data_IF_727102107479
#
_entry.id   IF_727102107479
#
_cell.length_a   1.000
_cell.length_b   1.000
_cell.length_c   1.000
_cell.angle_alpha   90.00
_cell.angle_beta   90.00
_cell.angle_gamma   90.00
#
_symmetry.space_group_name_H-M   'P 1'
#
loop_
_entity.id
_entity.type
_entity.pdbx_description
1 polymer ?
#
# COMPACT_ATOMS: atom_id res chain seq x y z
N UNK A 1 -25.02 -72.92 24.75
CA UNK A 1 -25.50 -73.84 23.63
C UNK A 1 -25.30 -73.85 22.07
N UNK A 2 -24.21 -74.58 21.65
CA UNK A 2 -24.07 -75.26 21.02
C UNK A 2 -23.57 -74.40 19.58
N UNK A 3 -22.38 -74.26 18.74
CA UNK A 3 -22.01 -75.22 18.01
C UNK A 3 -22.38 -74.95 16.19
N UNK A 4 -21.20 -74.36 15.51
CA UNK A 4 -20.25 -75.02 14.77
C UNK A 4 -20.27 -74.46 13.36
N UNK A 5 -19.07 -74.27 13.02
CA UNK A 5 -18.19 -74.56 12.46
C UNK A 5 -18.22 -74.57 11.50
N UNK A 6 -17.71 -74.28 9.77
CA UNK A 6 -16.80 -75.27 8.96
C UNK A 6 -16.45 -74.59 7.42
N UNK A 7 -15.49 -73.62 7.20
CA UNK A 7 -14.04 -74.50 6.79
C UNK A 7 -14.23 -74.96 5.23
N UNK A 8 -13.55 -74.46 4.42
CA UNK A 8 -13.01 -74.95 2.98
C UNK A 8 -13.73 -74.36 1.72
N UNK A 9 -12.60 -74.20 0.57
CA UNK A 9 -11.61 -74.49 0.23
C UNK A 9 -11.12 -73.70 -1.01
N UNK A 10 -10.09 -73.57 -1.75
CA UNK A 10 -9.40 -73.28 -1.76
C UNK A 10 -10.05 -73.65 -3.74
N UNK A 11 -10.05 -72.84 -4.97
CA UNK A 11 -9.32 -73.44 -6.09
C UNK A 11 -8.62 -72.07 -7.17
N UNK A 12 -7.79 -72.59 -7.28
CA UNK A 12 -6.96 -71.76 -8.51
C UNK A 12 -6.93 -72.37 -9.66
N UNK A 13 -7.03 -70.77 -10.33
CA UNK A 13 -6.96 -71.55 -11.77
C UNK A 13 -6.10 -70.23 -12.89
N UNK A 14 -4.81 -70.46 -13.10
CA UNK A 14 -4.09 -69.99 -14.03
C UNK A 14 -4.87 -69.72 -15.10
N UNK A 15 -4.88 -68.87 -15.75
CA UNK A 15 -4.78 -68.30 -17.70
C UNK A 15 -3.94 -67.49 -17.90
N UNK A 16 -3.34 -67.65 -18.92
CA UNK A 16 -1.92 -66.57 -20.06
C UNK A 16 -3.01 -65.59 -20.47
N UNK A 17 -1.77 -64.73 -20.61
CA UNK A 17 -1.41 -63.58 -21.60
C UNK A 17 -2.56 -63.00 -22.89
N UNK A 18 -2.17 -61.64 -23.05
CA UNK A 18 -2.92 -61.16 -24.47
C UNK A 18 -2.14 -59.65 -24.18
N UNK A 19 -1.07 -59.89 -24.50
CA UNK A 19 -0.76 -58.25 -25.26
C UNK A 19 -1.50 -57.43 -26.31
N UNK A 20 -2.01 -56.49 -25.52
CA UNK A 20 -2.57 -55.44 -26.34
C UNK A 20 -1.92 -53.85 -25.96
N UNK A 21 -1.00 -53.78 -27.09
CA UNK A 21 -0.43 -52.48 -26.72
C UNK A 21 -1.69 -51.34 -27.25
N UNK A 22 -1.48 -50.40 -26.05
CA UNK A 22 -2.55 -48.84 -26.26
C UNK A 22 -1.64 -47.96 -26.11
N UNK A 23 -1.32 -47.16 -27.29
CA UNK A 23 -1.06 -46.70 -27.30
C UNK A 23 -1.27 -45.13 -26.29
N UNK A 24 0.00 -44.73 -25.10
CA UNK A 24 -0.34 -43.80 -24.42
C UNK A 24 -0.38 -42.29 -24.99
N UNK A 25 -1.78 -41.46 -24.95
CA UNK A 25 -1.42 -40.62 -25.26
C UNK A 25 -0.86 -39.56 -24.47
N UNK A 26 0.24 -38.51 -24.73
CA UNK A 26 0.47 -37.38 -24.09
C UNK A 26 0.01 -36.75 -22.85
N UNK A 27 -0.12 -37.11 -21.60
CA UNK A 27 -0.19 -36.62 -20.26
C UNK A 27 0.43 -35.20 -20.87
N UNK A 28 -1.18 -34.19 -20.90
CA UNK A 28 -0.99 -32.81 -20.80
C UNK A 28 0.04 -32.86 -19.27
N UNK A 29 1.09 -32.20 -19.22
CA UNK A 29 1.57 -31.11 -18.41
C UNK A 29 0.78 -30.91 -17.33
N UNK A 30 0.44 -31.17 -16.33
CA UNK A 30 0.11 -30.47 -15.18
C UNK A 30 0.41 -29.39 -14.71
N UNK A 31 -0.12 -27.99 -14.74
CA UNK A 31 0.29 -26.79 -14.52
C UNK A 31 0.83 -27.37 -12.88
N UNK A 32 1.87 -26.73 -12.12
CA UNK A 32 1.98 -26.82 -11.02
C UNK A 32 1.19 -26.04 -9.80
N UNK A 33 0.57 -27.06 -9.15
CA UNK A 33 -0.23 -26.51 -8.29
C UNK A 33 0.64 -25.70 -6.83
N UNK A 34 0.60 -24.54 -6.57
CA UNK A 34 1.22 -23.50 -5.83
C UNK A 34 0.84 -23.66 -4.33
N UNK A 35 0.94 -25.15 -4.07
CA UNK A 35 0.78 -25.28 -2.30
C UNK A 35 2.29 -25.41 -2.00
N UNK A 36 2.73 -24.44 -1.93
CA UNK A 36 4.51 -24.36 -1.48
C UNK A 36 3.82 -24.52 -0.04
N UNK A 37 3.89 -25.42 1.12
CA UNK A 37 3.85 -25.30 2.52
C UNK A 37 5.06 -24.31 2.66
N UNK A 38 4.24 -23.09 3.62
CA UNK A 38 5.44 -21.67 4.62
C UNK A 38 6.08 -22.53 5.09
N UNK A 39 7.55 -21.87 5.00
CA UNK A 39 8.70 -22.11 5.44
C UNK A 39 8.94 -21.32 7.12
N UNK A 40 9.09 -21.53 8.10
CA UNK A 40 9.64 -20.85 8.97
C UNK A 40 11.05 -20.70 8.87
N UNK A 41 11.53 -19.48 9.17
CA UNK A 41 13.05 -18.98 8.94
C UNK A 41 12.99 -17.68 10.32
N UNK A 42 14.39 -17.56 10.70
CA UNK A 42 14.57 -17.33 12.08
C UNK A 42 14.55 -15.52 12.14
N UNK A 43 14.24 -15.10 10.94
CA UNK A 43 14.10 -13.52 10.55
C UNK A 43 13.39 -13.14 10.35
N UNK A 44 12.94 -12.07 9.94
CA UNK A 44 12.25 -11.26 8.91
C UNK A 44 12.50 -11.23 7.60
N UNK A 45 12.09 -11.39 6.28
CA UNK A 45 12.85 -11.53 4.97
C UNK A 45 12.02 -10.37 4.71
N UNK A 46 11.96 -9.24 4.59
CA UNK A 46 11.74 -7.94 3.68
C UNK A 46 11.47 -8.42 2.08
N UNK A 47 10.42 -8.03 1.77
CA UNK A 47 9.96 -8.39 0.80
C UNK A 47 9.49 -6.78 -0.32
N UNK A 48 10.35 -6.73 -1.42
CA UNK A 48 9.43 -5.20 -1.94
C UNK A 48 8.45 -5.87 -3.72
N UNK A 49 8.19 -4.98 -3.64
CA UNK A 49 7.09 -5.32 -5.03
C UNK A 49 7.06 -3.95 -5.37
N UNK A 50 7.62 -4.28 -6.92
CA UNK A 50 7.36 -2.96 -7.88
C UNK A 50 6.51 -3.42 -9.12
N UNK A 51 6.23 -1.96 -9.64
CA UNK A 51 5.60 -1.70 -10.89
C UNK A 51 6.18 -1.56 -12.50
N UNK A 52 6.02 -1.76 -13.37
CA UNK A 52 6.82 -1.42 -14.35
C UNK A 52 5.74 -1.23 -15.82
N UNK A 53 6.21 -1.10 -16.70
CA UNK A 53 5.33 -0.84 -17.96
C UNK A 53 5.05 -2.11 -18.47
N UNK A 54 3.88 -2.63 -18.09
CA UNK A 54 3.19 -4.20 -18.26
C UNK A 54 3.29 -5.52 -17.07
N UNK A 55 3.46 -5.04 -16.06
CA UNK A 55 3.34 -5.70 -15.13
C UNK A 55 3.92 -5.50 -13.22
N UNK A 56 3.93 -6.68 -12.73
CA UNK A 56 4.58 -6.54 -11.19
C UNK A 56 5.46 -7.38 -11.17
N UNK A 57 6.61 -6.53 -10.40
CA UNK A 57 7.86 -8.03 -9.82
C UNK A 57 7.59 -8.19 -8.29
N UNK A 58 7.58 -9.32 -7.47
CA UNK A 58 8.38 -9.27 -6.39
C UNK A 58 9.92 -9.63 -6.03
N UNK A 59 10.86 -8.74 -5.45
CA UNK A 59 11.93 -9.09 -4.83
C UNK A 59 12.06 -9.24 -3.76
N UNK A 60 13.34 -10.40 -3.27
CA UNK A 60 14.11 -10.50 -1.98
C UNK A 60 14.90 -9.09 -2.04
N UNK A 61 14.43 -8.22 -0.80
CA UNK A 61 14.61 -6.68 -0.22
C UNK A 61 16.18 -7.13 0.08
N UNK A 62 16.82 -8.35 0.50
CA UNK A 62 17.83 -8.57 0.87
C UNK A 62 19.29 -8.77 -0.11
N UNK A 63 18.77 -9.72 -0.89
CA UNK A 63 19.58 -9.79 -1.99
C UNK A 63 19.56 -9.24 -3.18
N UNK A 64 18.02 -9.00 -3.80
CA UNK A 64 17.81 -8.59 -4.97
C UNK A 64 17.45 -9.69 -5.96
N UNK A 65 17.17 -11.00 -5.61
CA UNK A 65 16.53 -11.76 -6.68
C UNK A 65 15.34 -11.31 -7.01
N UNK A 66 14.81 -11.63 -8.00
CA UNK A 66 13.32 -11.70 -8.29
C UNK A 66 12.33 -12.91 -8.07
N UNK A 67 11.24 -12.44 -6.97
CA UNK A 67 10.81 -13.87 -6.79
C UNK A 67 9.62 -14.33 -7.26
N UNK A 68 9.16 -13.16 -8.09
CA UNK A 68 7.76 -12.87 -8.85
C UNK A 68 7.87 -11.98 -10.14
N UNK A 69 7.34 -12.44 -11.05
CA UNK A 69 6.90 -11.73 -12.44
C UNK A 69 6.26 -11.80 -13.09
N UNK A 70 4.92 -10.65 -12.93
CA UNK A 70 3.77 -11.00 -13.55
C UNK A 70 3.41 -9.94 -14.17
N UNK A 71 2.62 -10.26 -15.29
CA UNK A 71 2.27 -9.54 -16.75
C UNK A 71 0.88 -9.10 -15.84
N UNK A 72 0.50 -7.84 -15.87
CA UNK A 72 -1.03 -7.05 -16.15
C UNK A 72 -0.83 -5.67 -16.78
N UNK A 73 -1.66 -5.73 -17.36
CA UNK A 73 -2.18 -4.63 -18.29
C UNK A 73 -2.47 -3.55 -18.20
N UNK A 74 -1.76 -2.26 -18.53
CA UNK A 74 -2.18 -1.12 -18.38
C UNK A 74 -1.18 -0.31 -16.97
N UNK A 75 -1.82 0.60 -16.59
CA UNK A 75 -0.96 1.82 -15.84
C UNK A 75 -1.52 0.79 -14.41
N UNK A 76 -0.61 0.41 -13.57
CA UNK A 76 -0.91 -0.47 -12.63
C UNK A 76 -0.49 0.27 -10.85
N UNK A 77 -0.84 0.06 -9.99
CA UNK A 77 -0.53 1.12 -8.61
C UNK A 77 -0.52 -0.23 -7.62
N UNK A 78 0.16 0.10 -6.60
CA UNK A 78 0.57 -0.68 -5.06
C UNK A 78 0.26 0.21 -4.17
N UNK A 79 -0.51 -0.77 -3.40
CA UNK A 79 -1.36 -0.22 -2.17
C UNK A 79 -1.21 -1.28 -1.36
N UNK A 80 -0.63 -0.93 0.20
CA UNK A 80 -0.56 -1.91 0.95
C UNK A 80 -2.07 -2.15 1.41
N UNK A 81 -2.29 -3.56 1.83
CA UNK A 81 -3.29 -3.91 2.32
C UNK A 81 -3.75 -4.22 3.81
N UNK A 82 -2.27 -3.92 4.65
CA UNK A 82 -3.13 -3.59 6.22
C UNK A 82 -2.90 -4.46 6.89
N UNK A 83 -1.96 -5.74 6.40
CA UNK A 83 -1.77 -6.56 7.51
C UNK A 83 -0.41 -7.16 7.38
N UNK A 84 0.79 -6.13 6.38
CA UNK A 84 1.55 -6.32 6.49
C UNK A 84 2.77 -7.66 5.81
N UNK A 85 1.34 -8.35 4.84
CA UNK A 85 1.83 -9.14 4.16
C UNK A 85 1.75 -9.37 2.53
N UNK A 86 0.07 -8.64 2.18
CA UNK A 86 -0.34 -8.72 0.78
C UNK A 86 -0.54 -7.07 0.30
N UNK A 87 0.08 -7.05 -0.47
CA UNK A 87 -0.64 -5.17 -1.20
C UNK A 87 -1.76 -5.73 -2.26
N UNK A 88 -2.32 -4.54 -2.60
CA UNK A 88 -3.60 -4.29 -3.23
C UNK A 88 -3.52 -4.08 -4.48
N UNK A 89 -3.15 -4.49 -6.12
CA UNK A 89 -2.54 -4.46 -7.13
C UNK A 89 -4.16 -3.59 -7.77
N UNK A 90 -4.07 -2.16 -8.04
CA UNK A 90 -4.91 -1.70 -8.52
C UNK A 90 -4.58 -1.67 -10.33
N UNK A 91 -5.34 -2.05 -11.17
CA UNK A 91 -5.27 -2.20 -12.42
C UNK A 91 -6.60 -1.99 -13.51
N UNK A 92 -7.15 -1.91 -14.22
CA UNK A 92 -8.36 -1.84 -15.36
C UNK A 92 -9.26 -3.18 -14.76
N UNK A 93 -10.26 -2.71 -14.08
CA UNK A 93 -11.68 -3.29 -13.74
C UNK A 93 -11.22 -4.19 -12.04
N UNK A 94 -10.82 -3.24 -11.36
CA UNK A 94 -10.35 -3.44 -9.83
C UNK A 94 -9.05 -3.81 -9.12
N UNK A 95 -9.34 -4.41 -7.70
CA UNK A 95 -7.94 -4.52 -7.15
C UNK A 95 -7.92 -5.84 -6.62
N UNK A 96 -6.42 -6.52 -7.00
CA UNK A 96 -6.45 -7.60 -7.02
C UNK A 96 -4.96 -7.71 -5.41
N UNK A 97 -5.46 -9.06 -5.15
CA UNK A 97 -4.48 -9.13 -3.69
C UNK A 97 -2.98 -9.81 -4.46
N UNK A 98 -2.00 -9.17 -4.15
CA UNK A 98 -0.76 -10.15 -4.07
C UNK A 98 -0.31 -10.25 -2.83
N UNK A 99 0.01 -11.51 -2.62
CA UNK A 99 0.81 -12.06 -1.65
C UNK A 99 2.11 -12.03 -1.40
N UNK A 100 3.02 -11.41 -0.96
CA UNK A 100 4.33 -11.02 -0.94
C UNK A 100 5.44 -12.64 -0.56
N UNK A 101 4.49 -13.19 0.53
CA UNK A 101 4.79 -14.53 0.85
C UNK A 101 5.61 -14.46 2.08
N UNK A 102 5.67 -13.48 2.49
CA UNK A 102 6.44 -13.28 3.69
C UNK A 102 5.99 -12.63 5.05
N UNK A 103 5.85 -13.18 6.18
CA UNK A 103 5.01 -12.89 7.41
C UNK A 103 5.82 -12.87 8.48
N UNK A 104 5.64 -12.12 9.49
CA UNK A 104 5.78 -12.56 11.29
C UNK A 104 4.46 -12.60 12.26
N UNK A 105 4.08 -13.77 12.83
CA UNK A 105 3.26 -14.14 13.66
C UNK A 105 4.05 -13.54 15.24
N UNK A 106 3.40 -12.43 15.87
CA UNK A 106 4.06 -12.00 17.28
C UNK A 106 2.74 -12.93 17.74
N UNK A 107 3.40 -12.94 18.75
CA UNK A 107 3.29 -13.59 19.96
C UNK A 107 3.48 -12.60 21.79
N UNK A 108 3.63 -11.39 21.34
CA UNK A 108 4.14 -10.62 22.32
C UNK A 108 5.47 -10.20 22.60
N UNK A 109 5.95 -11.52 23.02
CA UNK A 109 7.42 -11.97 23.31
C UNK A 109 8.25 -12.09 23.01
N UNK A 110 7.94 -12.94 21.09
CA UNK A 110 8.71 -13.15 20.41
C UNK A 110 7.54 -13.63 19.53
N UNK A 111 8.45 -13.79 17.61
CA UNK A 111 7.45 -13.80 16.16
C UNK A 111 8.37 -15.24 15.77
N UNK A 112 7.50 -15.68 14.82
CA UNK A 112 7.41 -16.30 14.19
C UNK A 112 7.16 -15.95 12.58
N UNK A 113 8.80 -15.74 12.09
CA UNK A 113 8.57 -15.53 10.76
C UNK A 113 8.81 -16.84 9.45
N UNK A 114 8.05 -16.54 8.31
CA UNK A 114 7.83 -17.86 7.61
C UNK A 114 7.61 -16.75 6.12
N UNK A 115 7.98 -17.62 5.50
CA UNK A 115 8.01 -17.46 3.67
C UNK A 115 7.76 -18.39 2.65
N UNK A 116 7.10 -17.80 1.83
CA UNK A 116 6.53 -18.96 1.05
C UNK A 116 6.87 -18.19 -0.67
N UNK A 117 6.05 -19.01 -1.93
CA UNK A 117 6.40 -18.03 -2.77
C UNK A 117 5.41 -17.00 -3.13
N UNK A 118 5.97 -15.94 -3.53
CA UNK A 118 4.61 -14.81 -3.70
C UNK A 118 3.92 -15.13 -5.14
N UNK A 119 2.60 -14.43 -4.81
CA UNK A 119 1.50 -14.85 -5.95
C UNK A 119 0.55 -13.66 -5.94
N UNK A 120 0.27 -13.62 -6.95
CA UNK A 120 -1.28 -12.74 -7.51
C UNK A 120 -1.99 -13.68 -7.11
N UNK A 121 -2.67 -13.47 -6.40
CA UNK A 121 -4.22 -14.30 -6.32
C UNK A 121 -5.51 -14.10 -6.83
N UNK A 122 -6.14 -15.01 -7.04
CA UNK A 122 -7.42 -15.23 -7.60
C UNK A 122 -8.57 -13.90 -7.23
N UNK A 123 -7.73 -13.17 -5.92
CA UNK A 123 -9.09 -12.55 -5.16
C UNK A 123 -9.52 -11.08 -5.80
N UNK A 124 -10.14 -10.57 -5.90
CA UNK A 124 -10.29 -9.04 -6.42
C UNK A 124 -11.44 -8.34 -6.14
N UNK A 125 -10.84 -7.04 -5.53
CA UNK A 125 -12.41 -5.92 -5.25
C UNK A 125 -12.69 -5.33 -7.09
N UNK A 126 -13.95 -5.73 -7.15
CA UNK A 126 -14.48 -4.86 -8.62
C UNK A 126 -14.56 -3.01 -8.40
N UNK A 127 -13.93 -2.87 -9.22
CA UNK A 127 -13.85 -1.32 -9.06
C UNK A 127 -13.75 -0.92 -10.71
N UNK A 128 -14.75 0.37 -10.81
CA UNK A 128 -14.61 0.46 -12.10
C UNK A 128 -13.08 1.97 -12.25
N UNK A 129 -12.84 2.79 -11.78
CA UNK A 129 -12.06 3.45 -11.18
C UNK A 129 -11.69 3.20 -10.09
N UNK A 130 -10.60 2.33 -9.53
CA UNK A 130 -10.03 2.28 -8.04
C UNK A 130 -9.39 3.36 -7.97
N UNK A 131 -9.73 3.78 -6.92
CA UNK A 131 -8.99 5.22 -6.21
C UNK A 131 -8.44 4.90 -4.96
N UNK A 132 -8.39 5.34 -3.84
CA UNK A 132 -7.76 5.33 -2.71
C UNK A 132 -7.84 4.10 -1.75
N UNK A 133 -7.13 3.58 -1.66
CA UNK A 133 -7.10 2.46 -0.22
C UNK A 133 -6.29 3.00 0.94
N UNK A 134 -6.87 2.54 1.84
CA UNK A 134 -6.74 3.58 3.84
C UNK A 134 -7.11 2.29 3.97
N UNK A 135 -5.50 1.33 4.85
CA UNK A 135 -5.69 0.56 5.88
C UNK A 135 -5.48 1.11 6.97
N UNK A 136 -6.42 1.23 8.06
CA UNK A 136 -6.20 1.74 9.32
C UNK A 136 -7.09 0.78 10.32
N UNK A 137 -6.56 0.62 11.28
CA UNK A 137 -7.24 -0.07 12.78
C UNK A 137 -7.39 -1.82 12.48
N UNK A 138 -7.08 -2.33 11.95
CA UNK A 138 -7.03 -3.48 10.94
C UNK A 138 -8.74 -3.75 10.27
N UNK A 139 -8.77 -2.67 9.42
CA UNK A 139 -9.69 -2.33 8.20
C UNK A 139 -8.83 -2.34 7.57
N UNK A 140 -9.17 -2.49 6.13
CA UNK A 140 -8.75 -1.33 4.96
C UNK A 140 -10.28 -1.36 4.39
N UNK A 141 -9.83 -0.03 3.83
CA UNK A 141 -11.39 0.60 2.42
C UNK A 141 -10.52 0.86 1.30
N UNK A 142 -11.50 0.48 0.57
CA UNK A 142 -10.83 0.87 -0.82
C UNK A 142 -12.09 1.67 -1.77
N UNK A 143 -12.24 3.01 -2.26
CA UNK A 143 -12.50 3.97 -2.90
C UNK A 143 -12.79 3.62 -4.25
N UNK A 144 -14.28 3.41 -4.70
CA UNK A 144 -14.01 3.20 -6.42
C UNK A 144 -14.93 4.77 -6.45
N UNK A 145 -13.98 5.46 -7.78
CA UNK A 145 -13.78 6.82 -8.29
C UNK A 145 -14.93 6.94 -9.22
N UNK A 146 -14.97 5.74 -9.41
CA UNK A 146 -16.39 5.58 -10.92
C UNK A 146 -17.87 5.65 -10.58
N UNK A 147 -17.70 4.76 -9.33
CA UNK A 147 -19.08 4.30 -9.06
C UNK A 147 -19.74 5.08 -7.71
N UNK A 148 -18.40 5.80 -6.70
CA UNK A 148 -18.65 6.06 -5.63
C UNK A 148 -19.25 4.60 -4.63
N UNK A 149 -18.98 3.33 -4.70
CA UNK A 149 -18.57 2.87 -3.69
C UNK A 149 -17.54 2.16 -2.91
N UNK A 150 -17.50 2.00 -1.57
CA UNK A 150 -17.17 1.98 -0.74
C UNK A 150 -16.95 0.70 -0.02
N UNK A 151 -15.86 -0.03 0.13
CA UNK A 151 -15.58 -1.92 0.42
C UNK A 151 -14.40 -1.26 1.73
N UNK A 152 -14.94 -1.61 2.61
CA UNK A 152 -13.95 -2.31 3.48
C UNK A 152 -14.14 -3.93 4.28
N UNK A 153 -13.17 -4.25 4.46
CA UNK A 153 -12.62 -5.85 5.04
C UNK A 153 -11.54 -6.14 5.80
N UNK A 154 -11.30 -7.12 6.59
CA UNK A 154 -10.33 -7.59 7.55
C UNK A 154 -9.49 -7.83 6.83
N UNK A 155 -8.00 -7.29 6.25
CA UNK A 155 -6.81 -7.29 6.19
C UNK A 155 -5.93 -8.65 6.00
N UNK A 156 -6.57 -8.90 7.56
CA UNK A 156 -6.33 -10.29 7.88
C UNK A 156 -7.02 -11.36 7.31
N UNK A 157 -8.04 -11.50 7.11
CA UNK A 157 -8.75 -12.57 6.09
C UNK A 157 -7.84 -12.52 4.62
N UNK A 158 -7.42 -11.98 4.05
CA UNK A 158 -5.96 -12.26 2.72
C UNK A 158 -5.51 -13.32 3.45
N UNK A 159 -4.95 -13.58 4.01
CA UNK A 159 -4.11 -14.93 4.18
C UNK A 159 -4.53 -16.54 4.70
N UNK A 160 -6.06 -16.38 4.66
CA UNK A 160 -7.19 -17.60 4.29
C UNK A 160 -7.46 -17.67 2.97
N UNK A 161 -7.21 -16.94 2.18
CA UNK A 161 -7.62 -16.89 0.61
C UNK A 161 -8.05 -18.15 0.15
N UNK A 162 -7.38 -19.18 0.36
CA UNK A 162 -7.49 -20.48 0.09
C UNK A 162 -8.48 -21.16 0.54
N UNK A 163 -9.07 -21.02 1.69
CA UNK A 163 -10.36 -21.28 2.55
C UNK A 163 -11.51 -20.70 2.46
N UNK A 164 -10.98 -19.23 2.12
CA UNK A 164 -13.02 -18.50 2.22
C UNK A 164 -12.04 -17.21 1.48
N UNK A 165 -13.13 -16.36 1.24
CA UNK A 165 -12.90 -14.70 0.73
C UNK A 165 -13.61 -13.94 1.75
N UNK A 166 -12.76 -12.69 1.54
CA UNK A 166 -12.97 -11.82 2.92
C UNK A 166 -14.13 -11.61 2.91
N UNK A 167 -14.88 -11.19 4.24
CA UNK A 167 -15.96 -10.15 3.98
C UNK A 167 -15.97 -9.09 3.95
N UNK A 168 -17.17 -8.29 2.60
CA UNK A 168 -17.02 -7.53 2.84
C UNK A 168 -18.02 -6.37 2.92
N UNK A 169 -17.88 -5.65 3.54
CA UNK A 169 -19.06 -4.18 4.15
C UNK A 169 -18.86 -3.10 3.15
N UNK A 170 -20.14 -2.98 2.50
CA UNK A 170 -20.04 -1.64 0.90
C UNK A 170 -20.80 -0.79 1.80
N UNK A 171 -20.67 0.49 1.60
CA UNK A 171 -21.41 1.76 0.97
C UNK A 171 -21.53 2.56 -0.29
N UNK A 172 -22.62 2.64 -0.43
CA UNK A 172 -22.44 3.93 -2.27
C UNK A 172 -23.28 5.09 -1.88
N UNK A 173 -21.89 5.85 -1.85
CA UNK A 173 -22.76 7.30 -2.10
C UNK A 173 -23.21 7.67 -3.06
N UNK A 174 -23.98 9.34 -3.17
CA UNK A 174 -25.37 9.82 -4.05
C UNK A 174 -24.72 9.96 -5.54
N UNK A 175 -23.16 10.23 -5.17
CA UNK A 175 -21.85 11.09 -6.23
C UNK A 175 -20.80 10.36 -6.54
N UNK A 176 -20.30 9.49 -7.15
CA UNK A 176 -19.27 9.42 -7.44
C UNK A 176 -18.47 10.71 -7.52
N UNK A 177 -17.27 10.55 -7.17
CA UNK A 177 -15.74 11.49 -7.46
C UNK A 177 -14.75 10.62 -6.67
N UNK A 178 -13.49 11.21 -7.07
CA UNK A 178 -12.70 11.02 -6.36
C UNK A 178 -12.31 11.28 -5.44
N UNK A 179 -12.23 9.97 -4.15
CA UNK A 179 -12.54 10.22 -2.91
C UNK A 179 -11.88 9.06 -1.96
N UNK A 180 -11.70 9.50 -0.77
CA UNK A 180 -11.14 8.87 0.23
C UNK A 180 -12.19 8.25 1.38
N UNK A 181 -11.49 7.38 1.77
CA UNK A 181 -12.82 6.92 3.07
C UNK A 181 -11.83 6.02 4.11
N UNK A 182 -12.58 6.01 5.10
CA UNK A 182 -11.37 5.29 5.87
C UNK A 182 -12.15 4.47 7.37
N UNK A 183 -12.21 3.77 7.73
CA UNK A 183 -12.48 3.30 9.27
C UNK A 183 -11.84 3.61 10.26
N UNK A 184 -12.57 4.48 11.41
CA UNK A 184 -12.09 4.60 12.74
C UNK A 184 -11.66 3.29 13.30
N UNK A 185 -11.56 3.28 14.54
CA UNK A 185 -11.61 2.21 15.51
C UNK A 185 -12.28 1.33 16.29
N UNK A 186 -13.89 2.56 15.87
CA UNK A 186 -14.94 2.16 16.46
C UNK A 186 -16.12 1.46 15.34
N UNK A 187 -15.42 1.51 13.89
CA UNK A 187 -16.56 1.09 12.70
C UNK A 187 -16.76 1.71 12.05
N UNK A 188 -16.58 3.35 12.30
CA UNK A 188 -17.36 4.34 11.78
C UNK A 188 -16.70 4.37 10.49
N UNK A 189 -17.43 5.03 9.54
CA UNK A 189 -17.08 5.45 8.14
C UNK A 189 -16.57 6.77 8.47
N UNK A 190 -15.43 7.34 7.64
CA UNK A 190 -15.41 8.88 7.35
C UNK A 190 -14.92 8.61 5.84
N UNK A 191 -15.77 9.60 5.20
CA UNK A 191 -15.19 9.72 3.74
C UNK A 191 -15.23 11.00 3.37
N UNK A 192 -14.81 11.41 2.41
CA UNK A 192 -15.26 12.86 1.67
C UNK A 192 -16.50 12.96 1.16
N UNK A 193 -16.48 14.03 0.72
CA UNK A 193 -17.78 15.00 -0.11
C UNK A 193 -17.35 15.51 -1.60
N UNK A 194 -17.98 15.08 -2.44
CA UNK A 194 -17.91 15.70 -3.56
C UNK A 194 -18.76 15.31 -4.65
N UNK A 195 -18.45 16.10 -5.98
CA UNK A 195 -18.86 15.24 -7.33
C UNK A 195 -17.76 15.42 -8.12
N UNK A 196 -17.96 14.74 -8.99
CA UNK A 196 -16.89 14.38 -10.46
C UNK A 196 -16.38 15.99 -10.55
N UNK A 197 -16.63 17.05 -10.53
CA UNK A 197 -16.60 18.65 -10.52
C UNK A 197 -15.76 19.12 -9.66
N UNK A 198 -15.93 18.90 -7.97
CA UNK A 198 -15.79 19.62 -7.06
C UNK A 198 -15.83 18.18 -5.42
N UNK A 199 -14.93 19.05 -5.14
CA UNK A 199 -14.99 18.25 -3.54
C UNK A 199 -15.33 19.00 -2.60
N UNK A 200 -15.83 19.17 -1.16
CA UNK A 200 -15.76 20.29 -0.47
C UNK A 200 -15.83 19.59 1.03
N UNK A 201 -15.69 18.53 1.42
CA UNK A 201 -15.40 18.02 2.99
C UNK A 201 -15.47 16.92 3.40
N UNK A 202 -15.92 16.57 4.41
CA UNK A 202 -16.21 14.99 4.82
C UNK A 202 -17.34 14.93 5.88
N UNK A 203 -17.81 13.54 5.81
CA UNK A 203 -18.62 13.09 6.54
C UNK A 203 -18.14 11.86 7.25
N UNK A 204 -18.66 11.79 8.39
CA UNK A 204 -18.28 10.56 9.24
C UNK A 204 -19.56 10.28 10.12
N UNK A 205 -20.15 8.37 9.35
CA UNK A 205 -21.01 7.92 9.80
C UNK A 205 -20.81 6.79 10.54
N UNK A 206 -22.02 5.93 10.87
CA UNK A 206 -21.92 5.30 11.57
C UNK A 206 -22.10 3.87 10.58
N UNK A 207 -21.80 2.48 10.94
CA UNK A 207 -22.34 1.89 9.65
C UNK A 207 -23.42 1.16 9.17
N UNK A 208 -24.56 1.55 10.44
CA UNK A 208 -25.78 2.05 9.62
C UNK A 208 -26.39 3.35 8.54
N UNK A 209 -24.87 4.04 8.83
CA UNK A 209 -25.30 5.58 7.70
C UNK A 209 -25.95 6.50 8.59
N UNK A 210 -25.72 6.84 9.87
CA UNK A 210 -26.17 7.69 10.80
C UNK A 210 -25.09 8.96 10.93
N UNK A 211 -25.28 9.72 10.61
CA UNK A 211 -24.14 11.27 10.37
C UNK A 211 -24.06 11.19 12.34
N UNK A 212 -22.33 11.33 12.29
CA UNK A 212 -21.84 11.13 13.61
C UNK A 212 -21.24 13.06 13.24
N UNK A 213 -20.31 13.35 12.88
CA UNK A 213 -19.59 14.32 12.46
C UNK A 213 -19.72 14.71 10.53
N UNK A 214 -19.57 16.21 10.75
CA UNK A 214 -19.46 16.67 9.17
C UNK A 214 -18.86 17.78 8.97
N UNK A 215 -17.89 18.17 7.60
CA UNK A 215 -17.41 19.52 7.79
C UNK A 215 -17.43 19.93 6.26
N UNK A 216 -17.89 20.75 6.10
CA UNK A 216 -17.69 21.74 4.93
C UNK A 216 -16.78 22.76 4.20
N UNK A 217 -16.03 22.75 5.45
CA UNK A 217 -14.26 23.86 5.26
C UNK A 217 -13.49 23.05 4.70
N UNK A 218 -13.23 22.64 3.02
CA UNK A 218 -12.34 21.69 2.65
C UNK A 218 -12.23 21.49 1.08
N UNK A 219 -12.35 22.78 0.68
CA UNK A 219 -11.91 22.71 -0.69
C UNK A 219 -11.38 21.80 -1.23
N UNK A 220 -11.83 21.13 -2.20
CA UNK A 220 -10.44 20.31 -3.34
C UNK A 220 -10.07 19.37 -1.91
N UNK A 221 -10.67 18.69 -1.51
CA UNK A 221 -10.36 17.50 -0.19
C UNK A 221 -10.00 15.82 -1.25
N UNK A 222 -8.42 15.74 -0.70
CA UNK A 222 -7.20 14.82 -1.06
C UNK A 222 -6.64 14.24 -0.29
N UNK A 223 -6.80 13.18 -0.54
CA UNK A 223 -5.68 12.46 0.76
C UNK A 223 -6.00 12.14 1.65
N UNK A 224 -5.29 11.84 2.15
CA UNK A 224 -5.52 11.57 3.89
C UNK A 224 -4.03 10.87 4.45
N UNK A 225 -3.69 11.12 5.92
CA UNK A 225 -3.16 10.17 6.68
C UNK A 225 -3.31 10.24 8.48
N UNK A 226 -2.68 9.01 8.98
CA UNK A 226 -2.66 9.19 10.44
C UNK A 226 -1.47 9.41 11.38
N UNK A 227 -1.55 10.03 12.32
CA UNK A 227 -1.15 10.32 13.65
C UNK A 227 -1.74 9.22 14.65
N UNK A 228 -1.12 8.61 14.71
CA UNK A 228 -1.89 7.30 15.65
C UNK A 228 -3.15 7.02 15.11
N UNK A 229 -4.16 7.44 15.96
CA UNK A 229 -5.55 7.54 15.64
C UNK A 229 -6.20 8.85 15.20
N UNK A 230 -5.73 9.67 14.91
CA UNK A 230 -5.84 10.74 14.43
C UNK A 230 -5.83 11.05 12.82
N UNK A 231 -7.13 11.06 12.08
CA UNK A 231 -6.85 11.49 10.77
C UNK A 231 -6.71 12.84 10.45
N UNK A 232 -5.87 12.70 9.17
CA UNK A 232 -6.19 14.03 8.69
C UNK A 232 -6.44 14.05 7.03
N UNK A 233 -7.34 14.92 6.77
CA UNK A 233 -7.34 15.56 5.63
C UNK A 233 -7.03 16.05 5.16
N UNK A 234 -6.18 16.34 3.65
CA UNK A 234 -6.21 17.51 2.73
C UNK A 234 -7.00 18.36 2.68
N UNK A 235 -6.86 19.97 1.84
CA UNK A 235 -7.48 20.96 1.37
C UNK A 235 -7.17 21.23 0.68
N UNK A 236 -7.44 22.17 -0.05
CA UNK A 236 -6.55 23.65 -1.26
C UNK A 236 -6.40 24.68 -0.49
N UNK A 237 -6.95 25.08 0.77
CA UNK A 237 -6.57 25.83 2.07
C UNK A 237 -5.92 25.39 3.51
N UNK A 238 -5.30 24.25 3.11
CA UNK A 238 -5.04 23.94 4.51
C UNK A 238 -5.20 22.30 4.64
N UNK A 239 -5.76 21.73 5.72
CA UNK A 239 -6.29 20.16 6.58
C UNK A 239 -7.48 20.41 7.18
N UNK A 240 -7.80 19.57 7.53
CA UNK A 240 -9.15 19.23 8.09
C UNK A 240 -8.10 17.80 9.57
N UNK A 241 -8.20 18.11 10.67
CA UNK A 241 -7.89 17.30 11.51
C UNK A 241 -8.97 16.68 12.53
N UNK A 242 -9.03 15.31 12.10
CA UNK A 242 -10.25 14.31 13.19
C UNK A 242 -9.73 13.98 14.17
N UNK A 243 -10.23 14.06 15.14
CA UNK A 243 -9.90 13.25 16.62
C UNK A 243 -11.22 12.52 17.14
N UNK A 244 -11.29 11.88 17.06
CA UNK A 244 -12.58 10.82 17.59
C UNK A 244 -14.07 11.50 16.78
N UNK A 245 -15.17 12.76 17.43
CA UNK A 245 -15.84 13.05 16.65
C UNK A 245 -15.23 14.47 16.34
N UNK A 246 -14.49 15.09 16.90
CA UNK A 246 -14.17 16.35 16.60
C UNK A 246 -13.45 16.45 15.09
N UNK A 247 -13.74 17.66 14.48
CA UNK A 247 -13.06 17.48 13.38
C UNK A 247 -12.71 19.25 13.42
N UNK A 248 -11.47 19.84 13.20
CA UNK A 248 -11.21 20.64 13.20
C UNK A 248 -10.21 21.34 11.48
N UNK A 249 -10.88 22.61 11.48
CA UNK A 249 -9.75 23.14 10.74
C UNK A 249 -8.51 23.40 11.13
N UNK A 250 -7.71 23.68 10.13
CA UNK A 250 -5.97 24.31 9.84
C UNK A 250 -5.73 24.89 8.89
N UNK A 251 -6.26 25.72 8.90
CA UNK A 251 -5.91 26.62 7.82
C UNK A 251 -4.71 26.84 7.09
N UNK A 252 -3.75 27.14 5.97
CA UNK A 252 -2.84 27.42 5.25
C UNK A 252 -2.43 28.56 5.85
N UNK A 253 -1.36 28.84 5.92
CA UNK A 253 -1.04 30.69 5.47
C UNK A 253 -1.22 31.32 4.08
N UNK A 254 -1.09 30.78 3.58
CA UNK A 254 -1.57 30.99 1.80
C UNK A 254 -2.89 30.61 1.70
N UNK A 255 -3.72 31.54 0.96
CA UNK A 255 -4.90 31.40 0.35
C UNK A 255 -5.84 30.18 -0.44
N UNK A 256 -4.11 30.04 -0.99
CA UNK A 256 -4.48 28.47 -1.89
C UNK A 256 -2.94 27.85 -1.06
N UNK A 257 -3.05 27.23 -0.46
CA UNK A 257 -2.29 26.42 0.24
C UNK A 257 -2.03 24.65 0.37
N UNK A 258 -2.28 24.37 -1.08
CA UNK A 258 -3.04 22.72 -1.53
C UNK A 258 -2.14 21.87 -0.30
N UNK A 259 -2.50 21.31 0.19
CA UNK A 259 -1.88 19.71 1.00
C UNK A 259 -2.37 18.63 0.20
N UNK A 260 -1.97 18.07 -0.34
CA UNK A 260 -2.69 16.79 -1.50
C UNK A 260 -2.84 15.69 -1.04
N UNK A 261 -1.05 15.37 -0.49
CA UNK A 261 -0.44 14.49 -0.48
C UNK A 261 -0.10 14.11 0.65
N UNK A 262 -0.02 12.97 1.59
CA UNK A 262 0.53 13.24 3.30
C UNK A 262 1.43 12.21 3.78
N UNK A 263 2.54 12.15 4.92
CA UNK A 263 2.66 10.82 5.06
C UNK A 263 2.62 11.05 7.21
N UNK A 264 1.96 10.19 7.24
CA UNK A 264 1.50 9.79 8.91
C UNK A 264 2.67 8.73 9.43
N UNK A 265 2.82 8.54 10.74
CA UNK A 265 3.13 7.52 11.48
C UNK A 265 2.56 7.36 12.71
N UNK A 266 1.97 5.77 13.46
CA UNK A 266 1.56 5.54 14.10
C UNK A 266 2.07 5.99 15.94
N UNK A 267 3.30 6.21 15.96
CA UNK A 267 4.17 6.65 16.81
C UNK A 267 4.35 8.08 16.87
N UNK A 268 3.94 9.12 15.98
CA UNK A 268 4.30 10.28 15.80
C UNK A 268 2.72 11.32 15.53
N UNK A 269 2.79 12.17 16.69
CA UNK A 269 1.73 13.33 16.27
C UNK A 269 2.03 13.81 15.24
N UNK A 270 2.91 13.96 14.04
CA UNK A 270 2.78 14.77 12.79
C UNK A 270 2.51 14.63 11.56
N UNK A 271 1.82 14.72 10.69
CA UNK A 271 1.84 14.46 9.65
C UNK A 271 2.66 15.22 8.80
N UNK A 272 3.48 15.42 8.09
CA UNK A 272 4.51 15.75 6.81
C UNK A 272 3.19 15.32 5.32
N UNK A 273 2.83 16.70 4.99
CA UNK A 273 2.01 17.11 3.86
C UNK A 273 3.38 17.74 2.72
N UNK A 274 2.16 17.34 1.64
CA UNK A 274 3.14 18.28 0.38
C UNK A 274 2.41 19.93 0.66
N UNK A 275 3.36 20.62 -0.65
CA UNK A 275 2.26 21.94 -0.02
C UNK A 275 2.53 23.18 -1.62
N UNK A 276 1.48 23.05 -1.76
CA UNK A 276 1.44 23.96 -3.52
C UNK A 276 0.84 25.33 -3.12
N UNK A 277 1.02 26.33 -3.61
CA UNK A 277 0.66 27.36 -3.85
C UNK A 277 0.19 28.06 -5.13
N UNK A 278 0.18 27.21 -6.03
CA UNK A 278 -0.27 27.51 -7.58
C UNK A 278 -1.46 26.82 -7.93
N UNK A 279 -2.52 27.13 -7.97
CA UNK A 279 -3.60 26.79 -8.70
C UNK A 279 -3.71 26.56 -9.92
N UNK A 280 -3.13 27.70 -10.37
CA UNK A 280 -2.61 27.64 -12.01
C UNK A 280 -2.26 27.05 -12.79
N UNK A 281 -1.03 26.32 -11.93
CA UNK A 281 0.09 25.45 -12.49
C UNK A 281 -0.38 23.97 -12.76
N UNK A 282 -0.24 23.51 -14.48
CA UNK A 282 -0.34 22.54 -15.14
C UNK A 282 0.64 21.53 -14.05
N UNK A 283 1.64 21.48 -13.70
CA UNK A 283 2.23 20.60 -13.07
C UNK A 283 3.38 21.78 -11.99
N UNK A 284 2.76 21.87 -10.87
CA UNK A 284 3.86 22.60 -9.55
C UNK A 284 4.71 21.84 -9.37
N UNK A 285 5.59 22.29 -9.21
CA UNK A 285 7.16 21.87 -8.33
C UNK A 285 7.68 22.17 -7.02
N UNK A 286 6.24 21.96 -6.12
CA UNK A 286 6.91 22.73 -4.65
C UNK A 286 8.14 22.53 -4.04
N UNK A 287 8.98 23.43 -3.37
CA UNK A 287 9.79 23.70 -2.62
C UNK A 287 9.52 23.47 -1.40
N UNK A 288 8.90 23.53 -0.65
CA UNK A 288 8.08 23.29 1.17
C UNK A 288 7.41 22.24 1.05
N UNK A 289 7.49 21.93 2.28
CA UNK A 289 6.30 20.56 2.98
C UNK A 289 5.77 21.80 3.87
N UNK A 290 4.73 20.69 3.91
CA UNK A 290 3.75 21.21 5.65
C UNK A 290 4.46 20.05 6.92
N UNK A 291 4.24 20.53 7.86
CA UNK A 291 4.32 19.69 9.32
C UNK A 291 3.38 20.03 10.12
N UNK A 292 1.89 18.75 10.47
CA UNK A 292 0.96 19.23 11.03
C UNK A 292 1.25 18.78 12.34
N UNK A 293 0.88 19.47 13.57
CA UNK A 293 1.06 18.89 14.57
C UNK A 293 -0.17 18.50 14.75
N UNK A 294 -0.98 17.55 15.15
CA UNK A 294 -2.62 17.02 15.71
C UNK A 294 -2.79 17.51 16.88
N UNK A 295 -2.00 17.47 17.68
CA UNK A 295 -2.06 17.60 19.01
C UNK A 295 -2.84 18.70 19.52
N UNK A 296 -2.78 20.12 18.91
CA UNK A 296 -2.31 21.91 19.06
C UNK A 296 -3.17 22.06 17.95
N UNK A 297 -3.64 21.26 16.68
CA UNK A 297 -4.04 21.87 15.04
C UNK A 297 -3.34 22.89 14.42
N UNK A 298 -1.73 22.72 14.25
CA UNK A 298 -0.88 23.73 13.95
C UNK A 298 -0.79 23.24 12.50
N UNK A 299 0.17 24.27 11.81
CA UNK A 299 0.78 24.00 10.61
C UNK A 299 2.19 24.85 10.13
N UNK A 300 3.18 24.13 10.29
CA UNK A 300 4.46 24.67 9.79
C UNK A 300 4.86 24.18 8.73
N UNK A 301 5.37 25.40 7.64
CA UNK A 301 6.51 24.90 6.63
C UNK A 301 7.86 24.40 7.03
N UNK A 302 8.05 23.84 5.70
CA UNK A 302 9.60 23.74 6.05
C UNK A 302 10.13 23.68 4.59
N UNK A 303 11.07 24.60 4.16
CA UNK A 303 11.80 24.85 2.74
C UNK A 303 12.80 23.78 2.59
N UNK A 304 12.89 23.13 0.99
CA UNK A 304 13.87 22.72 0.82
C UNK A 304 14.76 22.69 -0.55
N UNK A 305 15.88 22.42 -0.13
CA UNK A 305 16.79 22.64 -1.54
C UNK A 305 16.36 22.27 -2.64
N UNK A 306 15.56 21.54 -2.79
CA UNK A 306 14.81 21.34 -4.10
C UNK A 306 13.40 20.62 -4.12
N UNK A 307 12.62 20.69 -5.57
CA UNK A 307 11.37 20.32 -5.92
C UNK A 307 11.16 18.68 -5.24
N UNK A 308 10.10 18.32 -5.28
CA UNK A 308 9.84 16.76 -4.95
C UNK A 308 8.76 16.43 -5.46
N UNK A 309 8.39 15.28 -6.09
CA UNK A 309 7.00 14.42 -6.57
C UNK A 309 6.29 14.01 -5.46
N UNK A 310 5.30 13.55 -5.88
CA UNK A 310 3.77 12.98 -5.02
C UNK A 310 4.71 11.48 -4.30
N UNK A 311 5.23 11.04 -5.03
CA UNK A 311 5.97 9.45 -4.52
C UNK A 311 7.35 9.99 -3.63
N UNK A 312 7.31 11.20 -2.99
CA UNK A 312 8.44 11.54 -2.47
C UNK A 312 8.56 11.69 -0.91
N UNK A 313 7.22 11.44 -0.27
CA UNK A 313 7.25 11.40 0.89
C UNK A 313 7.41 10.18 1.71
N UNK A 314 7.76 10.18 3.11
CA UNK A 314 7.88 8.91 3.86
C UNK A 314 8.63 9.33 5.31
N UNK A 315 8.19 8.34 5.95
CA UNK A 315 8.37 8.59 7.89
C UNK A 315 9.16 7.29 8.13
N UNK A 316 10.12 7.50 8.91
CA UNK A 316 10.98 6.55 9.39
C UNK A 316 10.05 5.88 11.00
N UNK A 317 10.45 4.98 11.22
CA UNK A 317 10.13 3.99 11.90
C UNK A 317 10.11 5.21 13.36
N UNK A 318 11.18 6.02 13.84
CA UNK A 318 11.44 6.91 15.04
C UNK A 318 10.64 8.41 14.59
N UNK A 319 9.88 8.04 13.90
CA UNK A 319 8.76 9.35 13.52
C UNK A 319 9.81 10.70 12.25
N UNK A 320 10.60 10.53 11.83
CA UNK A 320 11.47 11.40 11.61
C UNK A 320 10.74 11.59 10.11
N UNK A 321 10.04 12.40 9.42
CA UNK A 321 9.82 12.96 7.75
C UNK A 321 10.67 13.23 7.07
N UNK A 322 10.61 12.34 5.60
CA UNK A 322 11.46 11.91 4.43
C UNK A 322 10.95 12.83 3.83
N UNK A 323 11.55 13.54 2.31
CA UNK A 323 11.41 14.01 1.47
C UNK A 323 12.45 13.52 0.08
N UNK A 324 12.46 12.83 -0.50
CA UNK A 324 13.01 12.71 -1.79
C UNK A 324 12.88 13.93 -3.01
N UNK A 325 14.06 14.72 -3.10
CA UNK A 325 13.95 15.89 -3.69
C UNK A 325 14.44 15.70 -5.16
N UNK A 326 13.92 16.43 -6.36
CA UNK A 326 14.53 16.39 -7.56
C UNK A 326 16.19 16.37 -7.48
N UNK A 327 17.09 16.39 -7.05
CA UNK A 327 18.59 16.95 -6.98
C UNK A 327 18.98 15.71 -6.76
N UNK A 328 17.92 14.61 -6.53
CA UNK A 328 19.03 13.43 -5.97
C UNK A 328 18.81 13.06 -4.64
N UNK A 329 18.29 13.74 -3.73
CA UNK A 329 18.84 13.30 -1.83
C UNK A 329 17.37 13.10 -1.22
N UNK A 330 17.58 12.40 -0.77
CA UNK A 330 16.32 12.12 0.82
C UNK A 330 16.69 13.54 1.81
N UNK A 331 15.84 14.29 1.28
CA UNK A 331 15.99 15.12 2.92
C UNK A 331 15.52 14.53 4.52
N UNK A 332 16.51 14.59 5.45
CA UNK A 332 15.87 14.51 6.45
C UNK A 332 15.15 15.74 7.57
N UNK A 333 13.76 15.59 7.80
CA UNK A 333 13.08 16.89 8.86
C UNK A 333 12.75 16.28 9.76
N UNK A 334 13.28 17.17 10.77
CA UNK A 334 12.65 16.80 12.51
C UNK A 334 11.50 17.52 12.17
N UNK A 335 10.43 16.60 12.48
CA UNK A 335 9.12 17.47 12.52
C UNK A 335 8.89 17.84 13.86
N UNK A 336 9.15 17.55 14.91
CA UNK A 336 8.77 18.40 16.13
C UNK A 336 9.41 20.00 16.59
N UNK A 337 10.56 20.13 15.73
CA UNK A 337 10.98 21.58 15.42
C UNK A 337 10.92 22.28 14.22
N UNK A 338 10.32 21.28 13.06
CA UNK A 338 9.94 21.70 11.43
C UNK A 338 10.92 22.11 11.19
N UNK A 339 12.25 21.45 10.83
CA UNK A 339 13.42 21.83 10.74
C UNK A 339 13.94 20.78 9.71
N UNK A 340 14.52 21.09 8.45
CA UNK A 340 15.69 20.22 7.49
C UNK A 340 17.31 19.94 8.46
N UNK A 341 16.78 18.97 8.63
CA UNK A 341 18.72 17.91 9.53
C UNK A 341 19.48 17.68 8.69
N UNK A 342 19.15 16.92 7.55
CA UNK A 342 20.54 16.41 6.65
C UNK A 342 19.94 16.24 5.58
N UNK A 343 20.61 15.92 4.56
CA UNK A 343 19.91 15.09 2.95
C UNK A 343 21.23 14.40 3.05
N UNK A 344 20.77 13.02 2.71
CA UNK A 344 21.18 11.87 2.18
C UNK A 344 21.69 11.51 0.32
N UNK A 345 22.80 12.08 -0.39
CA UNK A 345 22.77 11.53 -1.75
C UNK A 345 22.98 9.93 -2.00
N UNK A 346 21.37 10.19 -2.82
CA UNK A 346 20.79 8.56 -3.09
C UNK A 346 20.71 8.32 -4.76
N UNK A 347 20.65 9.85 -5.66
CA UNK A 347 20.60 9.31 -7.00
C UNK A 347 20.75 10.20 -7.84
N UNK A 348 21.20 10.28 -9.24
CA UNK A 348 21.24 11.87 -9.63
C UNK A 348 20.11 12.76 -9.75
N UNK A 349 20.15 13.98 -10.41
CA UNK A 349 19.17 15.09 -9.89
C UNK A 349 18.79 14.32 -11.32
N UNK A 350 17.16 14.58 -11.06
CA UNK A 350 16.05 14.15 -12.10
C UNK A 350 14.73 15.57 -12.30
N UNK A 351 13.83 15.34 -13.46
CA UNK A 351 13.31 16.06 -13.59
C UNK A 351 11.74 14.99 -13.24
N UNK A 352 10.75 15.86 -12.86
CA UNK A 352 9.50 15.02 -12.71
C UNK A 352 8.48 15.43 -13.52
N UNK A 353 8.27 14.24 -14.37
CA UNK A 353 7.60 13.89 -15.58
C UNK A 353 6.15 14.55 -15.85
N UNK A 354 5.95 15.27 -16.54
CA UNK A 354 4.33 15.97 -16.22
C UNK A 354 3.34 15.09 -16.71
N UNK A 355 3.18 13.80 -17.16
CA UNK A 355 2.34 12.63 -16.88
C UNK A 355 2.35 12.31 -15.86
N UNK A 356 1.47 11.98 -14.76
CA UNK A 356 1.90 11.48 -13.84
C UNK A 356 1.55 9.52 -13.54
N UNK A 357 1.55 9.15 -14.77
CA UNK A 357 1.42 7.89 -15.16
C UNK A 357 3.58 7.46 -15.41
N UNK A 358 3.94 8.59 -15.52
CA UNK A 358 5.24 8.51 -15.98
C UNK A 358 6.42 7.88 -15.07
N UNK A 359 7.49 6.81 -15.13
CA UNK A 359 8.23 6.20 -14.10
C UNK A 359 8.81 6.93 -14.11
N UNK A 360 8.95 7.57 -12.10
CA UNK A 360 9.89 8.24 -11.73
C UNK A 360 10.61 7.93 -10.48
N UNK A 361 11.17 8.18 -9.69
CA UNK A 361 11.90 7.90 -8.29
C UNK A 361 11.14 8.31 -7.70
N UNK A 362 11.11 7.01 -6.75
CA UNK A 362 9.96 7.01 -5.81
C UNK A 362 10.75 6.37 -4.32
N UNK A 363 10.14 6.90 -3.50
CA UNK A 363 10.69 6.54 -2.18
C UNK A 363 9.57 5.60 -1.01
N UNK A 364 10.54 4.81 -0.91
CA UNK A 364 9.07 3.88 0.31
C UNK A 364 10.21 3.47 1.12
N UNK A 365 9.85 3.51 2.59
CA UNK A 365 10.45 2.87 4.10
C UNK A 365 9.78 1.75 4.23
N UNK A 366 10.63 0.67 4.87
CA UNK A 366 9.92 -1.13 4.91
C UNK A 366 11.29 -0.77 6.66
N UNK A 367 10.71 -1.22 7.54
CA UNK A 367 11.62 -1.13 8.77
C UNK A 367 12.88 -0.17 8.89
N UNK A 368 13.74 -0.43 9.31
CA UNK A 368 14.58 0.36 9.51
C UNK A 368 15.63 0.83 7.96
N UNK A 369 14.85 0.78 6.67
CA UNK A 369 15.60 1.11 5.55
C UNK A 369 14.51 1.70 4.42
N UNK A 370 15.25 2.33 3.76
CA UNK A 370 14.38 3.35 2.82
C UNK A 370 15.05 2.57 2.19
N UNK A 371 14.11 2.69 0.47
CA UNK A 371 14.27 2.26 -0.89
C UNK A 371 13.60 3.52 -1.96
N UNK A 372 14.75 3.56 -2.49
CA UNK A 372 14.71 4.66 -3.58
C UNK A 372 14.42 4.13 -5.06
N UNK A 373 13.72 3.99 -5.95
CA UNK A 373 14.02 3.86 -7.17
C UNK A 373 14.55 4.78 -8.08
N UNK A 374 15.33 4.13 -8.98
CA UNK A 374 16.14 5.38 -10.30
C UNK A 374 15.40 4.21 -11.30
N UNK A 375 14.40 4.63 -12.01
CA UNK A 375 13.76 4.78 -13.46
C UNK A 375 14.71 4.30 -14.21
N UNK A 376 15.77 5.74 -14.70
CA UNK A 376 16.85 6.22 -15.42
C UNK A 376 17.89 4.97 -15.54
N UNK A 377 18.11 4.67 -14.51
CA UNK A 377 19.21 3.64 -14.52
C UNK A 377 18.76 1.92 -14.22
N UNK A 378 17.37 1.81 -14.53
CA UNK A 378 16.53 0.43 -13.71
C UNK A 378 17.28 0.41 -12.29
N UNK A 379 17.24 0.62 -11.01
CA UNK A 379 17.67 0.85 -9.94
C UNK A 379 16.97 1.03 -8.77
N UNK A 380 17.31 0.19 -7.83
CA UNK A 380 16.72 0.44 -6.78
C UNK A 380 17.78 0.77 -5.22
N UNK A 381 17.87 1.95 -4.72
CA UNK A 381 19.33 2.11 -3.39
C UNK A 381 18.23 1.87 -1.96
N UNK A 382 19.18 1.12 -1.39
CA UNK A 382 18.78 1.13 -0.24
C UNK A 382 19.75 1.52 0.90
N UNK A 383 18.75 2.52 1.38
CA UNK A 383 19.59 3.50 2.42
C UNK A 383 19.20 2.78 3.78
N UNK A 384 20.47 3.21 5.06
CA UNK A 384 20.36 2.72 6.11
C UNK A 384 19.93 3.90 7.04
N UNK A 385 18.74 4.02 7.43
CA UNK A 385 18.21 5.13 8.32
C UNK A 385 18.50 5.30 9.26
N UNK A 386 19.58 4.72 9.84
CA UNK A 386 20.58 4.67 11.19
C UNK A 386 21.56 5.19 11.21
N UNK A 387 22.28 4.66 9.59
CA UNK A 387 23.36 5.26 9.30
C UNK A 387 23.32 6.61 8.41
N UNK A 388 22.44 6.65 7.80
CA UNK A 388 21.66 7.60 7.23
C UNK A 388 23.33 8.12 5.63
N UNK A 389 22.95 6.67 5.06
CA UNK A 389 23.85 6.27 3.59
C UNK A 389 23.14 5.08 2.98
N UNK A 390 23.22 5.34 1.86
CA UNK A 390 23.06 4.16 0.72
C UNK A 390 24.17 2.92 1.42
N UNK A 391 23.77 2.05 1.19
CA UNK A 391 24.48 0.77 1.31
C UNK A 391 24.39 -0.07 0.29
N UNK A 392 23.32 -0.36 -0.45
CA UNK A 392 23.49 -0.92 -2.15
C UNK A 392 22.52 -0.76 -2.52
N UNK A 393 22.97 -0.83 -3.80
CA UNK A 393 21.99 -0.60 -4.92
C UNK A 393 21.61 -1.74 -5.41
N UNK A 394 20.57 -2.36 -6.13
CA UNK A 394 19.82 -3.74 -6.62
C UNK A 394 19.25 -3.25 -8.16
N UNK A 395 20.14 -3.89 -9.02
CA UNK A 395 19.63 -4.05 -10.53
C UNK A 395 18.82 -4.26 -10.53
N UNK A 396 17.20 -4.32 -11.47
CA UNK A 396 16.40 -4.54 -11.71
C UNK A 396 16.00 -4.23 -13.29
N UNK A 397 15.24 -5.31 -13.93
CA UNK A 397 14.72 -5.98 -15.44
C UNK A 397 14.47 -4.57 -16.05
N UNK A 398 13.40 -4.49 -15.43
CA UNK A 398 12.51 -3.23 -15.73
C UNK A 398 12.64 -1.95 -14.93
N UNK A 399 12.19 -0.55 -15.53
CA UNK A 399 12.04 0.66 -15.27
C UNK A 399 11.28 0.65 -14.12
N UNK A 400 11.32 1.10 -12.85
CA UNK A 400 10.18 0.97 -11.73
C UNK A 400 9.33 2.20 -11.95
N UNK A 401 8.16 2.05 -11.76
CA UNK A 401 7.31 3.08 -11.92
C UNK A 401 6.95 3.19 -10.19
N UNK A 402 5.75 2.31 -9.80
CA UNK A 402 5.36 2.54 -8.20
C UNK A 402 6.26 1.43 -7.40
N UNK A 403 6.66 1.65 -6.22
CA UNK A 403 7.45 0.64 -5.25
C UNK A 403 6.76 0.77 -3.94
N UNK A 404 6.36 -0.62 -3.51
CA UNK A 404 5.99 -0.96 -1.94
C UNK A 404 6.48 -2.44 -1.52
N UNK A 405 5.88 -2.33 -0.60
CA UNK A 405 6.84 -3.48 0.51
C UNK A 405 6.24 -4.12 1.89
N UNK A 406 7.33 -5.37 1.98
CA UNK A 406 6.43 -5.56 3.59
C UNK A 406 7.97 -5.83 4.22
N UNK A 407 8.00 -5.88 5.51
CA UNK A 407 9.14 -5.88 6.37
C UNK A 407 9.30 -7.26 6.58
N UNK A 408 8.23 -7.92 6.24
CA UNK A 408 8.34 -9.82 6.88
C UNK A 408 8.26 -10.41 7.59
#
# INVERSE_FOLDING_TARGET
>A
MLIKSSALALLSTLALAGCGAEESAPRSADAPSSDAAATEVQTPQPRLAMTYDGGVAVLDAATGEVLLDEKVDGFVRLNPAGDDRHLLVSAAGGLTALDLGSWTDDHGDHGHSWTTDPRLTDFTISAEEPGHVVPHHGRTTVFDDGTGVITAFDPADLAELDEAEPSLDTWTLDQAHHGVAVQDGHGNLIHTVGTSEARSGIRMITAAGNELAASDECPGVHGEAFAGDVALFGCEDGVLVVDGRRITKVDSPDAYGRIGNQAGHESSPYVLGDYKVDADAELERPTRVSVIDTRNASLRLVDLPSSYSFRSLGRTPDGEALVLGTNGSVHVIDPAEAVLTTSIPVTKAWQEPTDWHEPRPTLQVIGGFAYVTEPATKQIHVIDLADRKVVRSIDVAHAPNELSGVSG
#
